data_IF_894826064336
#
_entry.id   IF_894826064336
#
_cell.length_a   1.000
_cell.length_b   1.000
_cell.length_c   1.000
_cell.angle_alpha   90.00
_cell.angle_beta   90.00
_cell.angle_gamma   90.00
#
_symmetry.space_group_name_H-M   'P 1'
#
loop_
_entity.id
_entity.type
_entity.pdbx_description
1 polymer ?
#
# COMPACT_ATOMS: atom_id res chain seq x y z
N UNK A 1 15.53 20.30 -19.34
CA UNK A 1 17.41 20.07 -19.49
C UNK A 1 16.95 18.23 -18.96
N UNK A 2 17.95 17.66 -19.88
CA UNK A 2 18.09 16.19 -19.43
C UNK A 2 18.63 15.88 -18.09
N UNK A 3 18.14 15.20 -17.49
CA UNK A 3 18.70 14.88 -16.10
C UNK A 3 19.84 14.16 -16.33
N UNK A 4 20.81 13.81 -15.49
CA UNK A 4 22.58 13.91 -15.93
C UNK A 4 22.08 12.11 -15.14
N UNK A 5 22.66 11.34 -15.48
CA UNK A 5 22.52 9.59 -15.42
C UNK A 5 22.99 9.52 -13.90
N UNK A 6 24.15 10.25 -13.83
CA UNK A 6 25.44 10.01 -12.51
C UNK A 6 24.56 10.90 -11.34
N UNK A 7 23.55 11.33 -11.05
CA UNK A 7 22.49 12.01 -9.81
C UNK A 7 21.72 10.99 -9.99
N UNK A 8 21.21 10.87 -8.50
CA UNK A 8 19.94 10.31 -7.76
C UNK A 8 19.02 11.63 -9.04
N UNK A 9 18.50 11.47 -9.49
CA UNK A 9 17.40 12.29 -10.09
C UNK A 9 16.10 11.77 -10.12
N UNK A 10 15.58 10.51 -9.32
CA UNK A 10 14.23 10.21 -9.09
C UNK A 10 14.58 9.54 -7.99
N UNK A 11 13.96 9.48 -6.65
CA UNK A 11 13.27 8.37 -5.42
C UNK A 11 11.94 8.25 -5.83
N UNK A 12 11.26 7.07 -6.20
CA UNK A 12 10.55 6.59 -5.77
C UNK A 12 10.24 6.23 -4.40
N UNK A 13 9.12 6.10 -3.30
CA UNK A 13 8.82 5.57 -2.56
C UNK A 13 7.76 4.80 -2.47
N UNK A 14 7.88 3.58 -2.10
CA UNK A 14 7.03 2.57 -2.17
C UNK A 14 6.58 2.03 -0.66
N UNK A 15 7.10 2.44 0.24
CA UNK A 15 7.25 2.51 1.92
C UNK A 15 6.07 2.98 2.88
N UNK A 16 5.57 2.51 3.51
CA UNK A 16 4.52 2.58 4.29
C UNK A 16 3.75 1.30 4.78
N UNK A 17 3.77 0.14 4.24
CA UNK A 17 3.59 -1.06 4.96
C UNK A 17 3.64 -1.22 6.80
N UNK A 18 5.22 -1.50 6.54
CA UNK A 18 6.17 -1.77 8.14
C UNK A 18 5.82 -0.57 9.01
N UNK A 19 5.31 0.96 8.49
CA UNK A 19 4.90 1.47 9.56
C UNK A 19 3.69 1.93 9.90
N UNK A 20 2.89 1.03 8.70
CA UNK A 20 1.48 1.35 9.13
C UNK A 20 0.48 0.11 10.06
N UNK A 21 1.27 -0.76 10.57
CA UNK A 21 1.65 -1.91 11.37
C UNK A 21 0.69 -2.96 10.19
N UNK A 22 0.88 -2.96 9.34
CA UNK A 22 0.29 -3.75 8.75
C UNK A 22 0.76 -5.77 8.84
N UNK A 23 1.64 -5.96 9.63
CA UNK A 23 1.54 -7.22 10.31
C UNK A 23 0.81 -7.57 10.83
N UNK A 24 -0.04 -6.77 11.86
CA UNK A 24 -0.73 -7.11 12.82
C UNK A 24 -2.10 -7.14 11.83
N UNK A 25 -2.72 -6.42 10.91
CA UNK A 25 -3.83 -7.08 9.67
C UNK A 25 -3.35 -8.19 9.02
N UNK A 26 -2.36 -9.03 8.55
CA UNK A 26 -2.20 -9.93 8.19
C UNK A 26 -2.43 -10.90 9.08
N UNK A 27 -1.49 -10.92 10.33
CA UNK A 27 -1.28 -11.92 11.22
C UNK A 27 -3.10 -12.00 11.51
N UNK A 28 -3.89 -10.88 12.23
CA UNK A 28 -5.34 -10.95 12.56
C UNK A 28 -6.19 -11.66 11.96
N UNK A 29 -6.16 -11.13 10.34
CA UNK A 29 -7.28 -11.87 9.38
C UNK A 29 -6.96 -12.97 9.13
N UNK A 30 -5.82 -13.53 9.11
CA UNK A 30 -5.01 -15.35 8.96
C UNK A 30 -5.84 -15.90 10.18
N UNK A 31 -5.27 -15.58 11.60
CA UNK A 31 -6.02 -15.95 13.32
C UNK A 31 -7.56 -16.20 13.03
N UNK A 32 -7.97 -15.22 12.26
CA UNK A 32 -9.44 -14.96 12.77
C UNK A 32 -10.17 -15.79 11.37
N UNK A 33 -9.71 -15.73 10.58
CA UNK A 33 -10.54 -16.62 8.84
C UNK A 33 -9.76 -18.00 8.70
N UNK A 34 -8.91 -18.50 9.85
CA UNK A 34 -8.42 -19.67 10.01
C UNK A 34 -9.30 -20.49 10.48
N UNK A 35 -10.33 -20.35 11.08
CA UNK A 35 -11.54 -21.33 12.05
C UNK A 35 -13.27 -21.05 11.30
N UNK A 36 -13.45 -19.60 10.17
CA UNK A 36 -14.57 -19.25 10.26
C UNK A 36 -15.10 -20.17 8.80
N UNK A 37 -16.44 -20.78 9.31
CA UNK A 37 -16.87 -21.49 7.85
C UNK A 37 -17.60 -21.08 7.04
N UNK A 38 -17.97 -19.85 7.23
CA UNK A 38 -19.00 -18.91 6.70
C UNK A 38 -18.48 -17.49 6.21
N UNK A 39 -19.07 -17.12 5.37
CA UNK A 39 -19.37 -15.44 4.65
C UNK A 39 -19.50 -14.18 5.45
N UNK A 40 -20.21 -15.07 6.55
CA UNK A 40 -20.21 -13.86 7.69
C UNK A 40 -19.25 -13.70 8.66
N UNK A 41 -18.44 -14.56 9.30
CA UNK A 41 -17.90 -14.94 9.75
C UNK A 41 -16.19 -14.03 9.10
N UNK A 42 -16.07 -14.27 7.77
CA UNK A 42 -14.96 -13.82 7.09
C UNK A 42 -15.10 -12.27 7.07
N UNK A 43 -16.25 -11.66 6.84
CA UNK A 43 -16.67 -10.32 6.66
C UNK A 43 -16.17 -10.01 8.50
N UNK A 44 -16.71 -10.53 9.37
CA UNK A 44 -16.42 -9.84 10.66
C UNK A 44 -14.88 -10.26 11.21
N UNK A 45 -14.25 -11.00 10.86
CA UNK A 45 -12.73 -11.06 11.03
C UNK A 45 -12.01 -10.29 10.06
N UNK A 46 -12.72 -9.51 8.81
CA UNK A 46 -12.28 -8.67 8.43
C UNK A 46 -12.44 -7.18 9.21
N UNK A 47 -13.20 -6.65 9.43
CA UNK A 47 -13.55 -5.42 10.09
C UNK A 47 -12.87 -5.85 11.25
N UNK A 48 -12.49 -6.55 12.49
CA UNK A 48 -12.09 -6.34 12.83
C UNK A 48 -10.61 -6.42 12.52
N UNK A 49 -10.02 -6.77 11.63
CA UNK A 49 -8.49 -6.93 11.66
C UNK A 49 -8.14 -5.11 10.70
N UNK A 50 -9.12 -5.36 10.07
CA UNK A 50 -8.93 -3.75 8.98
C UNK A 50 -9.61 -2.55 10.45
N UNK A 51 -10.58 -2.68 10.96
CA UNK A 51 -10.97 -1.28 11.92
C UNK A 51 -10.58 -1.41 13.41
N UNK A 52 -9.79 -2.51 13.67
CA UNK A 52 -9.12 -2.54 15.13
C UNK A 52 -8.17 -2.73 15.29
N UNK A 53 -7.30 -3.78 14.09
CA UNK A 53 -5.87 -4.20 14.53
C UNK A 53 -5.39 -3.16 13.34
N UNK A 54 -5.96 -2.79 12.28
CA UNK A 54 -4.89 -2.02 11.46
C UNK A 54 -5.06 -0.59 12.47
N UNK A 55 -6.48 -0.10 12.81
CA UNK A 55 -6.92 1.49 13.34
C UNK A 55 -6.36 2.43 12.75
N UNK A 56 -6.01 2.55 11.82
CA UNK A 56 -6.11 3.49 10.62
C UNK A 56 -6.39 4.98 11.51
N UNK A 57 -7.57 4.97 11.67
CA UNK A 57 -8.32 6.43 12.03
C UNK A 57 -7.55 6.96 13.16
N UNK A 58 -7.13 6.28 14.48
CA UNK A 58 -6.48 6.88 15.50
C UNK A 58 -5.12 7.06 15.21
N UNK A 59 -4.61 7.08 14.22
CA UNK A 59 -3.08 7.09 13.60
C UNK A 59 -3.36 7.89 12.84
N UNK A 60 -4.07 8.41 12.38
CA UNK A 60 -3.73 9.74 11.16
C UNK A 60 -2.82 10.81 10.91
N UNK A 61 -2.79 11.58 12.20
CA UNK A 61 -1.85 12.80 12.07
C UNK A 61 0.14 12.09 13.10
N UNK A 62 -0.22 10.48 12.82
CA UNK A 62 1.13 10.39 13.08
C UNK A 62 2.05 9.74 11.68
N UNK A 63 0.77 9.33 10.73
CA UNK A 63 1.52 8.43 9.94
C UNK A 63 1.36 10.14 8.90
N UNK A 64 0.46 11.15 8.80
CA UNK A 64 0.75 12.15 8.11
C UNK A 64 2.22 12.70 8.56
N UNK A 65 2.71 12.96 9.63
CA UNK A 65 3.66 13.65 10.12
C UNK A 65 4.84 12.66 10.28
N UNK A 66 4.98 11.56 9.95
CA UNK A 66 6.09 10.83 9.42
C UNK A 66 6.09 10.94 7.95
N UNK A 67 5.70 10.77 7.18
CA UNK A 67 5.35 10.78 5.77
C UNK A 67 6.27 12.43 5.67
N UNK A 68 5.52 13.50 6.15
CA UNK A 68 6.19 15.08 6.10
C UNK A 68 7.33 14.40 6.16
N UNK A 69 8.24 14.34 7.22
CA UNK A 69 9.03 13.78 7.74
C UNK A 69 9.88 13.49 6.81
N UNK A 70 9.25 12.09 6.24
CA UNK A 70 10.53 11.62 4.75
C UNK A 70 10.64 12.20 4.01
N UNK A 71 9.50 13.16 3.17
CA UNK A 71 9.76 13.89 2.25
C UNK A 71 10.94 14.97 2.30
N UNK A 72 10.17 15.61 3.12
CA UNK A 72 11.58 17.21 4.26
C UNK A 72 12.78 16.17 4.13
N UNK A 73 13.30 15.24 4.88
CA UNK A 73 13.93 14.72 4.63
C UNK A 73 15.21 14.83 3.30
N UNK A 74 14.31 13.91 2.53
CA UNK A 74 14.77 13.79 1.29
C UNK A 74 15.24 14.94 0.19
N UNK A 75 13.96 15.33 0.64
CA UNK A 75 14.20 17.09 -0.19
C UNK A 75 15.81 17.90 0.11
N UNK A 76 15.77 17.62 1.77
CA UNK A 76 17.00 18.49 2.00
C UNK A 76 18.38 17.35 1.81
N UNK A 77 18.17 16.14 1.55
CA UNK A 77 19.34 15.37 1.44
C UNK A 77 19.86 15.40 0.00
N UNK A 78 18.60 15.48 -0.54
CA UNK A 78 18.63 15.43 -2.06
C UNK A 78 18.23 16.45 -3.64
N UNK A 79 18.48 16.30 -4.11
CA UNK A 79 18.21 16.99 -5.45
C UNK A 79 17.31 16.22 -5.99
N UNK A 80 16.60 15.20 -5.93
CA UNK A 80 15.88 14.25 -6.18
C UNK A 80 14.56 14.78 -6.58
N UNK A 81 13.43 14.81 -8.21
CA UNK A 81 12.37 14.31 -8.00
C UNK A 81 11.53 13.02 -7.29
N UNK A 82 10.82 13.16 -6.37
CA UNK A 82 10.21 12.99 -5.51
C UNK A 82 9.17 11.98 -5.90
N UNK A 83 8.65 10.75 -6.21
CA UNK A 83 7.56 10.33 -5.96
C UNK A 83 7.18 9.04 -4.95
N UNK A 84 5.36 9.37 -4.78
CA UNK A 84 5.14 8.50 -3.69
C UNK A 84 3.80 7.28 -4.45
N UNK A 85 4.16 6.22 -4.22
CA UNK A 85 3.07 5.00 -5.03
C UNK A 85 1.92 5.15 -4.18
N UNK A 86 0.68 4.70 -4.37
CA UNK A 86 -0.49 4.54 -3.64
C UNK A 86 -0.24 2.92 -3.21
N UNK A 87 -1.22 2.58 -2.04
CA UNK A 87 -0.93 0.80 -2.12
C UNK A 87 -1.61 0.11 -2.88
N UNK A 88 -1.72 -1.13 -2.67
CA UNK A 88 -2.71 -2.68 -3.94
C UNK A 88 -3.36 -2.90 -2.65
N UNK A 89 -4.55 -3.53 -2.82
CA UNK A 89 -5.49 -4.45 -2.46
C UNK A 89 -4.90 -5.79 -2.15
N UNK A 90 -5.17 -6.55 -1.01
CA UNK A 90 -4.90 -7.76 -0.82
C UNK A 90 -6.21 -8.62 -1.34
N UNK A 91 -7.20 -8.74 -1.65
CA UNK A 91 -8.13 -9.11 -1.76
C UNK A 91 -7.42 -10.39 -3.22
N UNK A 92 -8.02 -11.61 -3.21
CA UNK A 92 -7.46 -12.72 -3.67
C UNK A 92 -6.51 -13.09 -3.48
N UNK A 93 -5.32 -12.34 -2.43
CA UNK A 93 -4.70 -13.28 -1.45
C UNK A 93 -5.17 -14.34 -0.52
N UNK A 94 -4.70 -15.57 -0.80
CA UNK A 94 -4.38 -16.37 0.25
C UNK A 94 -3.11 -16.45 1.14
N UNK A 95 -3.22 -16.41 2.37
CA UNK A 95 -2.77 -16.04 3.45
C UNK A 95 -1.49 -17.33 3.54
N UNK A 96 -2.85 -18.54 3.57
CA UNK A 96 -1.94 -19.87 4.30
C UNK A 96 -2.52 -21.17 3.01
N UNK A 97 -1.66 -22.05 2.91
CA UNK A 97 -2.04 -23.05 2.02
C UNK A 97 -3.32 -23.59 2.80
N UNK A 98 -4.22 -24.25 1.72
CA UNK A 98 -5.74 -24.75 1.60
C UNK A 98 -6.77 -23.83 2.25
N UNK A 99 -6.47 -22.82 2.39
CA UNK A 99 -7.41 -21.79 3.03
C UNK A 99 -8.31 -20.48 1.32
N UNK A 100 -9.47 -20.67 1.72
CA UNK A 100 -9.99 -19.93 0.84
C UNK A 100 -8.99 -18.58 0.96
N UNK A 101 -8.81 -17.95 -0.25
CA UNK A 101 -8.35 -16.60 -0.48
C UNK A 101 -9.42 -15.49 -0.22
N UNK A 102 -8.71 -13.95 0.50
CA UNK A 102 -9.73 -13.43 0.92
C UNK A 102 -10.76 -12.96 0.09
N UNK A 103 -11.73 -12.88 0.10
CA UNK A 103 -13.07 -12.91 -1.04
C UNK A 103 -13.40 -11.39 -0.71
N UNK A 104 -14.49 -11.39 -1.49
CA UNK A 104 -15.23 -9.86 -1.98
C UNK A 104 -16.21 -9.57 -0.51
N UNK A 105 -16.23 -10.54 0.63
CA UNK A 105 -17.12 -9.98 1.90
C UNK A 105 -15.85 -8.98 2.26
N UNK A 106 -14.46 -8.60 2.65
CA UNK A 106 -13.71 -8.28 2.75
C UNK A 106 -13.60 -6.81 1.84
N UNK A 107 -13.89 -6.52 1.10
CA UNK A 107 -13.33 -5.21 -0.05
C UNK A 107 -13.69 -4.11 0.08
N UNK A 108 -15.36 -3.68 0.54
CA UNK A 108 -15.87 -2.49 1.00
C UNK A 108 -14.64 -2.02 2.85
N UNK A 109 -14.27 -3.08 3.22
CA UNK A 109 -13.57 -2.85 4.73
C UNK A 109 -12.06 -2.70 4.24
N UNK A 110 -11.53 -3.10 3.30
CA UNK A 110 -9.88 -2.68 2.54
C UNK A 110 -10.37 -1.77 1.68
N UNK A 111 -11.08 -1.47 1.04
CA UNK A 111 -10.83 -0.27 0.30
C UNK A 111 -11.25 1.13 1.14
N UNK A 112 -12.21 1.17 2.20
CA UNK A 112 -12.21 2.30 2.84
C UNK A 112 -10.88 2.28 3.89
N UNK A 113 -10.40 1.56 4.27
CA UNK A 113 -9.03 1.46 4.61
C UNK A 113 -7.88 2.03 3.74
N UNK A 114 -7.90 1.42 2.70
CA UNK A 114 -6.71 1.61 1.59
C UNK A 114 -6.89 2.92 1.26
N UNK A 115 -8.16 3.67 0.96
CA UNK A 115 -8.82 5.42 0.78
C UNK A 115 -8.24 6.08 2.00
N UNK A 116 -8.28 5.76 3.46
CA UNK A 116 -8.07 6.51 4.24
C UNK A 116 -6.53 6.74 4.44
N UNK A 117 -5.80 5.50 4.48
CA UNK A 117 -4.52 5.85 4.30
C UNK A 117 -3.65 6.52 3.24
N UNK A 118 -3.87 6.44 1.86
CA UNK A 118 -3.69 7.28 0.73
C UNK A 118 -4.19 8.72 1.07
N UNK A 119 -5.14 9.37 1.61
CA UNK A 119 -5.08 10.41 1.84
C UNK A 119 -4.68 10.97 2.84
N UNK A 120 -4.58 10.56 4.11
CA UNK A 120 -3.53 10.48 4.92
C UNK A 120 -2.23 10.51 5.05
N UNK A 121 -1.45 9.80 3.86
CA UNK A 121 0.12 9.64 2.91
C UNK A 121 -0.13 11.17 2.41
N UNK A 122 -0.84 11.16 1.67
CA UNK A 122 -0.86 12.49 0.98
C UNK A 122 -1.17 13.68 1.14
N UNK A 123 -1.65 14.12 2.50
CA UNK A 123 -1.92 14.94 3.20
C UNK A 123 -0.82 15.52 4.38
N UNK A 124 -0.16 14.37 4.53
CA UNK A 124 1.73 14.39 4.90
C UNK A 124 2.51 14.73 3.85
N UNK A 125 2.46 15.12 2.36
CA UNK A 125 3.45 14.75 1.48
C UNK A 125 3.76 16.50 1.94
N UNK A 126 5.15 16.69 1.46
CA UNK A 126 5.78 17.95 1.51
C UNK A 126 5.92 18.23 0.25
N UNK A 127 5.72 19.73 -0.41
CA UNK A 127 5.73 20.01 -1.99
C UNK A 127 7.05 20.33 -2.17
N UNK A 128 8.13 19.64 -3.74
CA UNK A 128 6.73 19.04 -4.78
C UNK A 128 7.49 17.38 -4.62
N UNK A 129 5.92 16.43 -4.36
CA UNK A 129 6.43 15.27 -4.54
C UNK A 129 5.01 14.63 -4.95
N UNK A 130 5.46 14.19 -5.83
CA UNK A 130 4.35 13.43 -7.42
C UNK A 130 3.65 12.41 -6.35
N UNK A 131 1.90 12.37 -6.46
CA UNK A 131 1.37 10.91 -6.07
C UNK A 131 1.51 10.21 -7.51
N UNK A 132 1.39 8.71 -7.21
CA UNK A 132 1.31 7.96 -8.57
C UNK A 132 0.19 6.98 -7.88
N UNK A 133 -1.08 6.84 -8.00
CA UNK A 133 -1.93 5.83 -8.14
C UNK A 133 -1.28 4.37 -9.14
N UNK A 134 -1.23 3.37 -8.24
CA UNK A 134 -1.34 2.06 -8.44
C UNK A 134 -2.92 1.58 -8.85
N UNK A 135 -3.79 1.54 -9.92
CA UNK A 135 -4.82 0.74 -9.92
C UNK A 135 -4.61 -0.90 -8.92
N UNK A 136 -5.02 -0.31 -7.68
CA UNK A 136 -5.04 -1.16 -6.97
C UNK A 136 -5.71 -2.61 -6.67
N UNK A 137 -6.56 -2.59 -7.36
CA UNK A 137 -7.73 -3.52 -7.68
C UNK A 137 -7.46 -4.46 -8.45
N UNK A 138 -6.03 -4.44 -9.36
CA UNK A 138 -5.62 -5.41 -10.54
C UNK A 138 -4.32 -5.39 -10.66
N UNK A 139 -3.35 -5.66 -9.57
CA UNK A 139 -2.18 -5.96 -8.85
C UNK A 139 -2.42 -7.49 -8.64
N UNK A 140 -1.67 -8.15 -9.66
CA UNK A 140 -1.58 -9.19 -9.50
C UNK A 140 -0.62 -9.56 -8.16
N UNK A 141 -1.34 -10.71 -7.18
CA UNK A 141 -0.57 -11.28 -6.08
C UNK A 141 -0.19 -12.51 -6.14
N UNK A 142 0.94 -12.76 -5.47
CA UNK A 142 1.26 -14.38 -5.07
C UNK A 142 0.14 -15.44 -4.66
N UNK A 143 -0.04 -16.01 -5.75
CA UNK A 143 -0.81 -17.09 -4.79
C UNK A 143 -1.01 -17.98 -3.23
N UNK A 144 0.70 -17.63 -2.90
CA UNK A 144 1.00 -18.49 -1.41
C UNK A 144 2.34 -17.90 -1.31
N UNK A 145 2.54 -16.96 -0.17
CA UNK A 145 3.44 -16.85 0.43
C UNK A 145 3.92 -16.42 1.58
N UNK A 146 2.76 -16.74 2.65
CA UNK A 146 3.02 -16.26 3.47
C UNK A 146 2.36 -14.99 4.06
N UNK A 147 2.81 -14.03 3.06
CA UNK A 147 1.97 -12.67 2.74
C UNK A 147 1.78 -12.05 1.45
N UNK A 148 0.94 -10.92 1.35
CA UNK A 148 0.55 -10.92 0.34
C UNK A 148 0.89 -9.55 -0.88
N UNK A 149 2.03 -10.30 -1.22
CA UNK A 149 3.04 -9.40 -1.93
C UNK A 149 2.61 -9.45 -3.76
N UNK A 150 2.88 -8.59 -4.29
CA UNK A 150 2.41 -8.67 -5.85
C UNK A 150 3.79 -10.24 -6.34
N UNK A 151 3.14 -10.85 -6.96
CA UNK A 151 4.25 -11.40 -8.09
C UNK A 151 4.89 -10.97 -9.03
N UNK A 152 5.42 -12.22 -10.24
CA UNK A 152 6.12 -11.56 -11.26
C UNK A 152 5.37 -10.47 -11.91
N UNK A 153 4.14 -10.30 -12.30
CA UNK A 153 3.41 -9.82 -13.46
C UNK A 153 2.85 -8.64 -12.48
N UNK A 154 2.49 -8.98 -11.54
CA UNK A 154 2.16 -7.47 -10.05
C UNK A 154 3.09 -6.56 -9.87
N UNK A 155 4.46 -6.84 -10.02
CA UNK A 155 5.59 -6.01 -10.22
C UNK A 155 5.88 -5.73 -11.29
N UNK A 156 5.54 -6.30 -12.33
CA UNK A 156 5.69 -5.61 -13.48
C UNK A 156 4.93 -4.41 -14.04
N UNK A 157 3.47 -4.69 -13.44
CA UNK A 157 2.65 -3.69 -13.53
C UNK A 157 3.02 -2.30 -12.88
N UNK A 158 3.36 -2.60 -11.44
CA UNK A 158 3.56 -1.90 -10.77
C UNK A 158 4.83 -0.92 -11.16
N UNK A 159 5.93 -1.18 -11.90
CA UNK A 159 7.09 -1.36 -12.78
C UNK A 159 6.46 0.26 -13.65
N UNK A 160 5.70 -0.71 -14.48
CA UNK A 160 5.06 0.26 -15.98
C UNK A 160 4.86 1.49 -15.14
N UNK A 161 3.34 1.56 -14.03
CA UNK A 161 3.00 2.19 -13.98
C UNK A 161 3.70 3.49 -13.42
N UNK A 162 4.71 3.09 -12.28
CA UNK A 162 5.26 4.39 -11.84
C UNK A 162 6.36 4.81 -13.01
N UNK A 163 6.92 3.79 -14.21
CA UNK A 163 7.39 4.70 -15.40
C UNK A 163 7.14 5.83 -16.04
N UNK A 164 5.55 4.92 -16.38
CA UNK A 164 4.77 6.13 -17.54
C UNK A 164 4.39 7.14 -16.46
N UNK A 165 4.37 7.45 -15.49
CA UNK A 165 4.43 8.52 -14.39
C UNK A 165 5.08 9.37 -14.29
N UNK A 166 6.12 8.67 -14.32
CA UNK A 166 7.42 9.81 -14.27
C UNK A 166 7.97 10.60 -15.89
N UNK A 167 7.87 9.55 -16.29
CA UNK A 167 7.99 9.80 -17.91
C UNK A 167 6.70 11.19 -19.03
N UNK A 168 5.49 11.32 -17.85
CA UNK A 168 4.76 12.15 -18.01
C UNK A 168 4.95 13.66 -17.61
N UNK A 169 5.66 13.43 -16.40
CA UNK A 169 6.10 14.72 -15.66
C UNK A 169 7.37 15.54 -16.36
N UNK A 170 7.84 14.55 -17.05
CA UNK A 170 9.02 15.52 -17.80
C UNK A 170 8.92 15.64 -18.82
N UNK A 171 7.46 15.90 -19.80
CA UNK A 171 7.06 17.02 -20.58
C UNK A 171 6.35 18.23 -20.32
#
# INVERSE_FOLDING_TARGET
AVADPSTWNIVVITAGINSTNWSNVVTDLTRRTAFSFSELGDKKACQTAVLESWNLPSRTDSIASATKLITETLATQTNADLYWTSYFTISGSRLAPGWTPIGAECDDEMEMAMSLLDTTLQSGLADPVTWIDIDRGTVPLQDWGGWPHPNQDGHTMIGRTVAAAIGQSQL
#
